data_IF_140581592571
#
_entry.id   IF_140581592571
#
_cell.length_a   1.000
_cell.length_b   1.000
_cell.length_c   1.000
_cell.angle_alpha   90.00
_cell.angle_beta   90.00
_cell.angle_gamma   90.00
#
_symmetry.space_group_name_H-M   'P 1'
#
loop_
_entity.id
_entity.type
_entity.pdbx_description
1 polymer ?
#
# COMPACT_ATOMS: atom_id res chain seq x y z
N UNK A 1 -44.75 47.97 -24.49
CA UNK A 1 -44.91 46.21 -23.80
C UNK A 1 -43.27 45.93 -24.19
N UNK A 2 -42.97 45.71 -22.59
CA UNK A 2 -41.67 45.53 -22.33
C UNK A 2 -41.04 43.56 -21.93
N UNK A 3 -40.56 42.92 -22.93
CA UNK A 3 -40.27 41.29 -22.57
C UNK A 3 -39.17 41.72 -21.56
N UNK A 4 -39.62 40.94 -20.68
CA UNK A 4 -38.68 40.68 -19.31
C UNK A 4 -37.98 39.37 -20.16
N UNK A 5 -36.62 39.03 -20.18
CA UNK A 5 -35.38 37.99 -20.69
C UNK A 5 -35.60 37.37 -19.07
N UNK A 6 -36.06 36.68 -18.57
CA UNK A 6 -35.55 35.41 -17.22
C UNK A 6 -34.53 34.40 -17.89
N UNK A 7 -33.01 35.25 -17.78
CA UNK A 7 -32.09 33.81 -18.14
C UNK A 7 -32.16 33.17 -16.83
N UNK A 8 -32.71 31.94 -17.27
CA UNK A 8 -31.90 31.09 -15.67
C UNK A 8 -30.74 30.49 -16.15
N UNK A 9 -29.85 30.80 -15.14
CA UNK A 9 -28.29 30.18 -14.79
C UNK A 9 -28.59 28.87 -14.11
N UNK A 10 -28.49 28.23 -15.13
CA UNK A 10 -28.42 26.47 -14.66
C UNK A 10 -26.43 26.55 -13.79
N UNK A 11 -26.51 26.67 -12.48
CA UNK A 11 -25.80 26.16 -11.98
C UNK A 11 -25.77 24.27 -11.96
N UNK A 12 -24.48 24.12 -13.23
CA UNK A 12 -23.98 22.21 -13.68
C UNK A 12 -24.03 22.50 -12.04
N UNK A 13 -24.16 21.55 -11.30
CA UNK A 13 -22.93 21.05 -10.06
C UNK A 13 -22.87 19.58 -10.57
N UNK A 14 -21.55 19.89 -11.08
CA UNK A 14 -20.37 18.75 -11.45
C UNK A 14 -19.93 18.18 -9.71
N UNK A 15 -21.03 17.32 -9.26
CA UNK A 15 -20.75 15.70 -8.54
C UNK A 15 -19.71 15.21 -9.59
N UNK A 16 -18.36 15.48 -8.69
CA UNK A 16 -17.23 15.09 -9.03
C UNK A 16 -17.69 13.25 -8.44
N UNK A 17 -18.12 12.55 -9.51
CA UNK A 17 -17.65 11.55 -8.75
C UNK A 17 -17.02 10.77 -8.97
N UNK A 18 -16.83 10.33 -7.44
CA UNK A 18 -14.99 9.91 -6.91
C UNK A 18 -14.92 8.17 -8.01
N UNK A 19 -14.01 8.88 -8.42
CA UNK A 19 -13.81 7.71 -9.16
C UNK A 19 -13.88 6.06 -8.30
N UNK A 20 -14.70 4.96 -8.75
CA UNK A 20 -14.78 3.82 -7.81
C UNK A 20 -13.30 3.06 -7.72
N UNK A 21 -12.85 2.69 -6.69
CA UNK A 21 -11.56 1.96 -6.46
C UNK A 21 -11.62 0.91 -6.68
N UNK A 22 -11.03 0.33 -8.38
CA UNK A 22 -11.12 -0.91 -8.78
C UNK A 22 -10.32 -1.92 -8.36
N UNK A 23 -10.80 -3.15 -8.02
CA UNK A 23 -10.35 -4.44 -7.62
C UNK A 23 -10.28 -5.09 -8.84
N UNK A 24 -9.28 -5.79 -9.27
CA UNK A 24 -8.50 -6.25 -10.21
C UNK A 24 -7.70 -7.47 -9.82
N UNK A 25 -7.43 -8.79 -10.73
CA UNK A 25 -5.98 -9.25 -11.20
C UNK A 25 -5.47 -8.50 -11.98
N UNK A 26 -4.49 -8.76 -11.77
CA UNK A 26 -2.99 -8.84 -12.94
C UNK A 26 -2.68 -9.42 -13.75
N UNK A 27 -2.72 -9.65 -14.80
CA UNK A 27 -1.50 -11.13 -15.13
C UNK A 27 0.35 -10.36 -15.05
N UNK A 28 0.39 -9.11 -15.05
CA UNK A 28 1.67 -8.91 -15.00
C UNK A 28 2.05 -9.46 -13.41
N UNK A 29 0.99 -8.73 -12.03
CA UNK A 29 1.60 -9.26 -11.11
C UNK A 29 1.76 -10.47 -10.62
N UNK A 30 0.87 -11.53 -11.70
CA UNK A 30 0.89 -13.18 -11.44
C UNK A 30 2.39 -13.26 -12.01
N UNK A 31 2.14 -13.26 -13.14
CA UNK A 31 3.58 -13.06 -13.65
C UNK A 31 4.81 -13.35 -13.13
N UNK A 32 5.10 -11.56 -12.38
CA UNK A 32 6.58 -11.52 -11.82
C UNK A 32 6.40 -12.10 -10.55
N UNK A 33 5.32 -12.46 -10.10
CA UNK A 33 5.18 -12.94 -8.83
C UNK A 33 5.59 -15.06 -9.18
N UNK A 34 5.30 -15.10 -10.05
CA UNK A 34 5.34 -16.91 -10.24
C UNK A 34 6.77 -17.08 -10.34
N UNK A 35 7.28 -16.14 -11.49
CA UNK A 35 8.84 -15.77 -12.07
C UNK A 35 9.89 -16.14 -11.02
N UNK A 36 8.93 -14.85 -9.70
CA UNK A 36 9.84 -14.86 -8.31
C UNK A 36 9.85 -16.43 -8.00
N UNK A 37 8.71 -16.84 -7.49
CA UNK A 37 8.64 -18.49 -6.88
C UNK A 37 9.62 -19.50 -7.69
N UNK A 38 9.49 -19.28 -9.22
CA UNK A 38 10.13 -20.28 -10.32
C UNK A 38 12.17 -20.19 -9.90
N UNK A 39 12.48 -19.17 -9.69
CA UNK A 39 13.48 -18.47 -8.89
C UNK A 39 13.99 -18.71 -7.61
N UNK A 40 12.79 -19.32 -6.93
CA UNK A 40 12.95 -19.68 -5.57
C UNK A 40 13.28 -18.71 -4.86
N UNK A 41 12.59 -17.16 -5.14
CA UNK A 41 12.53 -16.61 -3.62
C UNK A 41 11.25 -17.20 -2.73
N UNK A 42 12.29 -17.13 -1.38
CA UNK A 42 11.44 -17.69 -0.59
C UNK A 42 10.08 -16.83 -0.03
N UNK A 43 9.78 -15.74 -0.23
CA UNK A 43 8.44 -15.20 0.23
C UNK A 43 7.68 -15.24 -1.02
N UNK A 44 7.45 -16.13 -1.89
CA UNK A 44 6.83 -16.91 -2.86
C UNK A 44 6.91 -18.29 -2.71
N UNK A 45 7.08 -18.85 -1.67
CA UNK A 45 6.79 -20.23 -1.69
C UNK A 45 5.82 -20.56 -0.01
N UNK A 46 4.78 -19.46 -0.08
CA UNK A 46 4.00 -20.04 0.84
C UNK A 46 2.85 -20.71 1.20
N UNK A 47 2.63 -20.94 -0.40
CA UNK A 47 2.17 -22.12 -0.46
C UNK A 47 0.09 -21.83 -0.13
N UNK A 48 0.05 -20.51 0.08
CA UNK A 48 -1.16 -20.44 0.79
C UNK A 48 -2.86 -20.39 -0.03
N UNK A 49 -2.72 -20.43 -1.35
CA UNK A 49 -3.44 -20.13 -2.58
C UNK A 49 -4.14 -21.94 -2.89
N UNK A 50 -4.28 -22.75 -1.75
CA UNK A 50 -4.67 -24.01 -2.34
C UNK A 50 -4.00 -25.18 -3.32
N UNK A 51 -5.37 -25.34 -4.32
CA UNK A 51 -5.03 -25.89 -5.29
C UNK A 51 -4.63 -24.97 -6.19
N UNK A 52 -4.16 -23.71 -6.25
CA UNK A 52 -4.04 -22.77 -7.25
C UNK A 52 -2.29 -23.23 -7.16
N UNK A 53 -2.35 -22.89 -5.69
CA UNK A 53 -0.03 -23.04 -5.56
C UNK A 53 0.23 -24.66 -5.75
N UNK A 54 -0.83 -25.38 -6.22
CA UNK A 54 -0.26 -26.84 -6.56
C UNK A 54 -0.01 -26.60 -8.24
N UNK A 55 -1.26 -26.27 -8.61
CA UNK A 55 -1.22 -26.35 -10.31
C UNK A 55 0.09 -25.33 -10.28
N UNK A 56 0.07 -24.16 -10.00
CA UNK A 56 1.58 -23.22 -10.52
C UNK A 56 2.51 -23.89 -9.89
N UNK A 57 2.80 -24.66 -9.00
CA UNK A 57 3.78 -25.53 -8.48
C UNK A 57 4.38 -26.77 -10.10
N UNK A 58 3.26 -27.23 -10.32
CA UNK A 58 3.50 -28.41 -11.49
C UNK A 58 3.55 -27.87 -12.24
N UNK A 59 2.70 -26.39 -13.03
CA UNK A 59 3.26 -26.11 -14.55
C UNK A 59 4.31 -25.61 -14.92
N UNK A 60 5.21 -24.67 -13.49
CA UNK A 60 5.78 -24.06 -13.98
C UNK A 60 7.12 -24.88 -13.21
N UNK A 61 7.24 -26.21 -12.56
CA UNK A 61 8.28 -26.92 -12.23
C UNK A 61 9.02 -26.89 -13.75
N UNK A 62 8.95 -27.09 -14.89
CA UNK A 62 9.78 -27.58 -16.09
C UNK A 62 10.52 -26.63 -16.09
N UNK A 63 10.29 -25.47 -16.13
CA UNK A 63 10.92 -23.85 -16.44
C UNK A 63 11.86 -23.81 -15.55
N UNK A 64 12.31 -24.53 -14.28
CA UNK A 64 13.24 -24.25 -13.76
C UNK A 64 14.76 -23.82 -13.44
N UNK A 65 14.78 -24.76 -14.68
CA UNK A 65 16.51 -24.38 -15.51
C UNK A 65 16.10 -22.95 -17.11
N UNK A 66 15.20 -22.64 -16.94
CA UNK A 66 14.89 -21.85 -18.04
C UNK A 66 15.39 -20.13 -17.63
N UNK A 67 16.46 -20.09 -19.02
CA UNK A 67 17.38 -18.88 -18.98
C UNK A 67 17.48 -17.52 -18.12
N UNK A 68 16.17 -17.11 -18.18
CA UNK A 68 15.97 -16.21 -17.09
C UNK A 68 15.49 -16.18 -15.65
N UNK A 69 15.75 -17.76 -15.12
CA UNK A 69 15.63 -18.11 -13.71
C UNK A 69 17.05 -17.57 -12.78
N UNK A 70 18.11 -17.87 -14.02
CA UNK A 70 19.56 -17.99 -13.10
C UNK A 70 20.04 -16.13 -13.17
N UNK A 71 19.27 -15.78 -14.80
CA UNK A 71 19.82 -14.14 -14.64
C UNK A 71 18.91 -13.34 -13.67
N UNK A 72 17.36 -13.73 -12.98
CA UNK A 72 16.48 -13.22 -12.43
C UNK A 72 16.86 -13.47 -10.63
N UNK A 73 17.47 -14.22 -10.45
CA UNK A 73 17.90 -14.79 -9.31
C UNK A 73 19.96 -14.02 -9.21
N UNK A 74 20.61 -13.93 -9.99
CA UNK A 74 21.45 -12.96 -10.17
C UNK A 74 21.08 -11.25 -9.77
N UNK A 75 19.96 -10.81 -10.65
CA UNK A 75 19.22 -9.74 -10.24
C UNK A 75 18.89 -9.31 -8.42
N UNK A 76 18.44 -10.34 -7.93
CA UNK A 76 18.21 -10.08 -6.68
C UNK A 76 19.71 -10.12 -5.73
N UNK A 77 20.53 -11.55 -5.79
CA UNK A 77 21.80 -11.05 -5.19
C UNK A 77 22.62 -10.23 -5.33
N UNK A 78 22.84 -9.35 -6.55
CA UNK A 78 23.30 -8.07 -7.10
C UNK A 78 22.43 -6.74 -6.98
N UNK A 79 21.09 -6.81 -6.99
CA UNK A 79 20.81 -5.34 -7.06
C UNK A 79 19.57 -5.63 -5.50
N UNK A 80 19.39 -6.50 -4.74
CA UNK A 80 18.32 -7.14 -4.00
C UNK A 80 17.16 -7.13 -4.46
N UNK A 81 16.50 -7.33 -5.43
CA UNK A 81 15.76 -7.18 -6.67
C UNK A 81 14.47 -8.26 -5.37
N UNK A 82 13.68 -7.85 -4.71
CA UNK A 82 12.94 -8.61 -3.56
C UNK A 82 11.60 -8.28 -3.14
N UNK A 83 10.59 -8.53 -2.84
CA UNK A 83 9.26 -8.09 -2.35
C UNK A 83 9.04 -6.61 -3.23
N UNK A 84 9.19 -5.26 -2.42
CA UNK A 84 8.30 -4.06 -3.15
C UNK A 84 8.95 -3.85 -4.59
N UNK A 85 9.98 -4.32 -4.45
CA UNK A 85 11.01 -3.80 -6.14
C UNK A 85 10.30 -4.70 -6.90
N UNK A 86 10.06 -6.17 -6.47
CA UNK A 86 9.50 -7.00 -7.57
C UNK A 86 8.06 -6.48 -8.05
N UNK A 87 7.03 -5.93 -7.29
CA UNK A 87 5.77 -5.16 -7.47
C UNK A 87 6.13 -3.94 -8.05
N UNK A 88 6.97 -3.27 -8.01
CA UNK A 88 7.32 -1.94 -8.71
C UNK A 88 7.21 -2.12 -9.87
N UNK A 89 8.42 -3.24 -10.69
CA UNK A 89 8.18 -3.74 -11.82
C UNK A 89 6.98 -4.74 -12.05
N UNK A 90 5.96 -5.19 -11.30
CA UNK A 90 4.77 -5.51 -11.71
C UNK A 90 3.77 -4.43 -12.86
N UNK A 91 3.94 -3.79 -11.74
CA UNK A 91 2.93 -2.54 -12.31
C UNK A 91 3.81 -1.71 -13.27
N UNK A 92 4.51 -1.52 -13.76
CA UNK A 92 4.94 -1.29 -15.32
C UNK A 92 5.05 -1.94 -16.25
N UNK A 93 4.84 -3.18 -15.59
CA UNK A 93 4.28 -3.83 -16.92
C UNK A 93 2.95 -3.71 -17.65
N UNK A 94 2.66 -4.64 -18.65
CA UNK A 94 1.52 -4.35 -19.49
C UNK A 94 1.24 -5.86 -20.51
N UNK A 95 0.04 -6.73 -19.61
CA UNK A 95 0.38 -7.75 -21.22
C UNK A 95 -0.71 -7.58 -21.88
N UNK A 96 -0.25 -7.31 -23.36
CA UNK A 96 -1.43 -7.40 -24.79
C UNK A 96 -1.11 -8.26 -25.84
N UNK A 97 -1.89 -8.54 -26.43
CA UNK A 97 -1.87 -10.01 -27.24
C UNK A 97 -0.72 -10.74 -27.29
N UNK A 98 -0.54 -11.11 -26.10
CA UNK A 98 0.34 -12.54 -25.92
C UNK A 98 2.00 -11.67 -26.11
N UNK A 99 2.06 -10.20 -25.22
CA UNK A 99 3.50 -9.89 -25.14
C UNK A 99 3.15 -9.29 -23.79
N UNK A 100 4.60 -8.75 -22.90
CA UNK A 100 4.82 -8.27 -22.11
C UNK A 100 5.65 -7.24 -22.87
N UNK A 101 5.35 -5.48 -22.24
CA UNK A 101 5.34 -4.46 -22.35
C UNK A 101 5.95 -3.92 -21.26
N UNK A 102 6.87 -3.00 -21.26
CA UNK A 102 7.25 -1.78 -20.33
C UNK A 102 6.31 -1.11 -20.01
N UNK A 103 6.09 -0.21 -19.36
CA UNK A 103 5.16 1.20 -19.35
C UNK A 103 5.94 2.11 -18.55
N UNK A 104 5.69 3.09 -18.85
CA UNK A 104 6.74 4.67 -18.72
C UNK A 104 8.03 4.89 -18.58
N UNK A 105 9.11 5.41 -18.21
CA UNK A 105 10.60 5.85 -17.96
C UNK A 105 11.55 4.70 -17.14
N UNK A 106 12.21 4.47 -17.40
CA UNK A 106 13.08 3.19 -16.68
C UNK A 106 13.19 4.18 -15.34
N UNK A 107 13.43 5.38 -15.27
CA UNK A 107 13.75 5.93 -14.21
C UNK A 107 12.59 6.31 -13.02
N UNK A 108 10.73 5.68 -13.30
CA UNK A 108 10.39 5.39 -12.40
C UNK A 108 9.89 4.34 -11.76
N UNK A 109 10.76 3.34 -11.75
CA UNK A 109 11.10 2.62 -11.62
C UNK A 109 11.96 2.39 -9.93
N UNK A 110 11.34 1.74 -8.99
CA UNK A 110 12.14 1.56 -7.63
C UNK A 110 13.89 1.52 -7.30
N UNK A 111 14.85 2.08 -7.07
CA UNK A 111 15.72 1.95 -6.89
C UNK A 111 16.23 0.93 -7.26
N UNK A 112 16.34 -0.15 -6.65
CA UNK A 112 17.09 -1.25 -7.24
C UNK A 112 17.30 -1.55 -8.54
N UNK A 113 16.45 -1.04 -9.48
CA UNK A 113 16.17 -1.63 -10.65
C UNK A 113 16.76 -0.60 -11.84
N UNK A 114 17.57 0.78 -11.18
CA UNK A 114 18.17 1.84 -11.49
C UNK A 114 19.49 1.50 -12.36
N UNK A 115 19.87 0.08 -11.99
CA UNK A 115 21.21 0.00 -13.04
C UNK A 115 21.06 -1.35 -13.53
N UNK A 116 19.59 -1.94 -13.80
CA UNK A 116 19.45 -2.97 -14.54
C UNK A 116 19.17 -2.60 -15.72
N UNK A 117 19.62 -3.50 -16.74
CA UNK A 117 18.88 -3.38 -17.73
C UNK A 117 17.90 -4.51 -18.41
N UNK A 118 17.06 -3.26 -18.08
CA UNK A 118 15.24 -3.21 -18.01
C UNK A 118 14.79 -3.97 -19.50
N UNK A 119 15.34 -3.71 -20.65
CA UNK A 119 15.04 -3.83 -22.38
C UNK A 119 15.53 -5.39 -22.30
N UNK A 120 16.85 -5.75 -21.60
CA UNK A 120 17.15 -7.17 -21.52
C UNK A 120 15.97 -7.84 -20.52
N UNK A 121 15.89 -7.32 -19.28
CA UNK A 121 14.96 -8.11 -18.62
C UNK A 121 13.66 -8.29 -19.13
N UNK A 122 13.19 -7.34 -20.08
CA UNK A 122 11.91 -7.62 -20.83
C UNK A 122 11.53 -8.76 -21.56
N UNK A 123 13.08 -8.65 -22.90
CA UNK A 123 13.13 -9.28 -23.50
C UNK A 123 13.34 -10.33 -22.95
N UNK A 124 13.63 -10.98 -22.18
CA UNK A 124 14.10 -12.80 -21.21
C UNK A 124 12.28 -12.65 -20.65
N UNK A 125 11.92 -11.92 -19.96
CA UNK A 125 10.39 -11.91 -19.47
C UNK A 125 9.46 -12.41 -20.82
N UNK A 126 9.47 -11.75 -22.06
CA UNK A 126 8.66 -12.07 -23.45
C UNK A 126 8.92 -13.60 -23.24
N UNK A 127 10.48 -13.94 -23.46
CA UNK A 127 10.60 -15.56 -24.17
C UNK A 127 10.01 -16.38 -22.57
N UNK A 128 10.20 -16.33 -21.95
CA UNK A 128 9.58 -17.09 -20.01
C UNK A 128 8.28 -16.85 -20.24
N UNK A 129 7.36 -15.98 -20.22
CA UNK A 129 5.91 -15.51 -21.15
C UNK A 129 5.30 -16.52 -22.11
N UNK A 130 6.41 -16.84 -22.74
CA UNK A 130 5.79 -17.68 -24.63
C UNK A 130 6.33 -19.40 -24.24
N UNK A 131 7.11 -19.11 -23.74
CA UNK A 131 8.04 -20.86 -23.46
C UNK A 131 6.77 -21.42 -22.52
N UNK A 132 6.72 -20.73 -21.40
CA UNK A 132 5.81 -21.45 -20.13
C UNK A 132 4.41 -21.20 -20.81
N UNK A 133 3.78 -20.75 -21.77
CA UNK A 133 2.10 -20.41 -22.32
C UNK A 133 1.46 -19.70 -20.94
N UNK A 134 2.03 -18.83 -20.30
CA UNK A 134 1.17 -18.09 -19.28
C UNK A 134 0.16 -17.71 -19.78
N UNK A 135 0.02 -16.63 -20.49
CA UNK A 135 -1.51 -16.81 -20.68
C UNK A 135 -2.59 -17.82 -20.67
N UNK A 136 -1.94 -19.14 -20.84
CA UNK A 136 -3.12 -20.31 -20.95
C UNK A 136 -3.04 -20.88 -19.41
N UNK A 137 -2.08 -20.80 -18.52
CA UNK A 137 -1.86 -21.33 -17.38
C UNK A 137 -3.47 -19.72 -16.21
N UNK A 138 -2.79 -18.44 -17.02
CA UNK A 138 -3.97 -17.48 -16.27
C UNK A 138 -5.09 -17.60 -16.50
N UNK A 139 -5.82 -18.21 -17.92
CA UNK A 139 -7.38 -18.00 -18.50
C UNK A 139 -7.32 -19.33 -18.04
N UNK A 140 -6.81 -20.22 -17.72
CA UNK A 140 -7.56 -21.50 -16.99
C UNK A 140 -7.96 -21.54 -15.42
N UNK A 141 -6.97 -20.63 -14.81
CA UNK A 141 -7.56 -19.71 -13.79
C UNK A 141 -8.95 -18.86 -13.17
N UNK A 142 -9.29 -18.26 -14.61
CA UNK A 142 -9.75 -17.22 -14.70
C UNK A 142 -10.92 -17.16 -13.60
N UNK A 143 -11.77 -18.67 -13.40
CA UNK A 143 -13.00 -18.36 -12.51
C UNK A 143 -12.50 -18.51 -11.20
N UNK A 144 -11.38 -18.98 -10.47
CA UNK A 144 -10.37 -18.83 -9.28
C UNK A 144 -10.02 -17.51 -8.78
N UNK A 145 -9.89 -16.60 -9.92
CA UNK A 145 -9.85 -15.50 -9.54
C UNK A 145 -11.28 -14.43 -9.34
N UNK A 146 -12.00 -15.14 -10.07
CA UNK A 146 -13.45 -14.25 -10.03
C UNK A 146 -13.90 -14.44 -8.62
N UNK A 147 -13.86 -15.86 -8.20
CA UNK A 147 -14.07 -16.24 -7.24
C UNK A 147 -13.42 -15.02 -5.88
N UNK A 148 -12.27 -15.21 -5.91
CA UNK A 148 -11.54 -14.74 -4.99
C UNK A 148 -11.50 -12.98 -4.83
N UNK A 149 -11.72 -12.52 -5.79
CA UNK A 149 -12.28 -10.82 -6.23
C UNK A 149 -13.43 -10.48 -5.73
N UNK A 150 -14.45 -11.66 -5.93
CA UNK A 150 -15.89 -11.75 -5.50
C UNK A 150 -15.61 -11.32 -3.85
N UNK A 151 -14.87 -12.71 -2.95
CA UNK A 151 -14.75 -12.23 -1.90
C UNK A 151 -14.09 -11.27 -1.33
N UNK A 152 -13.17 -11.16 -1.97
CA UNK A 152 -12.56 -9.67 -1.59
C UNK A 152 -13.97 -8.35 -1.53
N UNK A 153 -14.70 -8.00 -2.74
CA UNK A 153 -15.31 -7.25 -2.75
C UNK A 153 -16.73 -7.57 -1.41
N UNK A 154 -16.88 -8.40 -0.78
CA UNK A 154 -18.31 -8.60 -0.48
C UNK A 154 -17.36 -8.59 1.57
N UNK A 155 -16.19 -9.01 1.70
CA UNK A 155 -15.70 -8.83 2.86
C UNK A 155 -14.40 -7.53 3.16
N UNK A 156 -14.11 -7.06 1.88
CA UNK A 156 -13.10 -5.80 2.37
C UNK A 156 -13.95 -4.60 2.28
N UNK A 157 -14.27 -4.58 0.81
CA UNK A 157 -14.80 -3.17 -0.35
C UNK A 157 -16.22 -2.74 0.48
N UNK A 158 -17.30 -3.70 1.07
CA UNK A 158 -18.59 -3.33 1.50
C UNK A 158 -17.97 -2.78 3.33
N UNK A 159 -17.13 -2.63 3.84
CA UNK A 159 -16.71 -2.22 4.76
C UNK A 159 -15.46 -0.66 4.22
N UNK A 160 -15.59 -0.93 3.27
CA UNK A 160 -14.38 0.27 2.80
C UNK A 160 -15.03 1.58 2.95
N UNK A 161 -15.23 2.48 3.47
CA UNK A 161 -15.78 4.19 2.98
C UNK A 161 -14.87 4.99 3.15
N UNK A 162 -15.09 5.17 1.23
CA UNK A 162 -14.02 6.17 0.43
C UNK A 162 -14.52 7.70 1.03
N UNK A 163 -15.53 8.10 1.06
CA UNK A 163 -16.13 9.45 1.58
C UNK A 163 -15.33 9.54 2.84
N UNK A 164 -14.96 8.68 3.63
CA UNK A 164 -14.88 9.12 5.05
C UNK A 164 -12.90 9.85 4.95
N UNK A 165 -12.29 9.10 3.81
CA UNK A 165 -10.79 10.45 3.58
C UNK A 165 -11.77 11.33 3.13
N UNK A 166 -11.84 11.62 1.90
CA UNK A 166 -12.14 13.15 1.58
C UNK A 166 -12.42 14.12 2.71
N UNK A 167 -13.93 13.49 3.73
CA UNK A 167 -13.82 14.55 4.69
C UNK A 167 -13.20 14.49 6.01
N UNK A 168 -12.27 13.47 6.76
CA UNK A 168 -11.51 13.93 7.35
C UNK A 168 -10.08 14.01 7.34
N UNK A 169 -9.73 14.16 5.86
CA UNK A 169 -8.23 14.80 5.12
C UNK A 169 -8.46 16.03 4.84
N UNK A 170 -9.87 16.60 3.92
CA UNK A 170 -10.47 17.91 4.00
C UNK A 170 -9.71 17.78 2.59
N UNK A 171 -9.45 17.16 1.79
CA UNK A 171 -8.96 17.30 0.45
C UNK A 171 -9.23 15.69 -0.28
N UNK A 172 -9.22 15.88 -1.35
CA UNK A 172 -9.62 14.59 -2.35
C UNK A 172 -8.22 14.04 -2.52
N UNK A 173 -7.96 12.56 -2.50
CA UNK A 173 -6.67 11.92 -2.99
C UNK A 173 -5.98 12.44 -4.46
N UNK A 174 -5.07 12.80 -4.43
CA UNK A 174 -4.17 13.71 -5.88
C UNK A 174 -3.94 12.13 -6.96
N UNK A 175 -3.99 11.13 -6.12
CA UNK A 175 -3.44 9.70 -7.13
C UNK A 175 -5.02 8.90 -7.00
N UNK A 176 -4.66 8.09 -7.81
CA UNK A 176 -5.78 6.79 -8.33
C UNK A 176 -4.94 5.92 -7.79
N UNK A 177 -6.36 5.12 -7.11
CA UNK A 177 -6.04 4.41 -6.33
C UNK A 177 -6.23 2.86 -6.95
N UNK A 178 -5.47 2.04 -6.68
CA UNK A 178 -5.69 0.84 -7.51
C UNK A 178 -5.46 -0.62 -6.46
N UNK A 179 -7.10 -1.35 -6.48
CA UNK A 179 -6.38 -2.83 -5.40
C UNK A 179 -6.18 -3.66 -6.80
N UNK A 180 -4.82 -4.55 -6.33
CA UNK A 180 -4.67 -5.69 -7.13
C UNK A 180 -4.59 -7.04 -6.21
N UNK A 181 -5.27 -8.01 -6.68
CA UNK A 181 -4.77 -9.29 -5.91
C UNK A 181 -3.63 -10.24 -6.55
N UNK A 182 -3.15 -10.54 -5.61
CA UNK A 182 -1.92 -10.87 -5.77
C UNK A 182 -1.94 -12.63 -5.58
N UNK A 183 -2.42 -13.84 -6.40
CA UNK A 183 -2.96 -15.01 -5.80
C UNK A 183 -1.80 -16.17 -5.26
N UNK A 184 -0.56 -15.80 -6.04
CA UNK A 184 0.92 -15.95 -5.82
C UNK A 184 1.28 -15.66 -4.59
N UNK A 185 1.18 -14.37 -4.21
CA UNK A 185 2.27 -13.56 -3.46
C UNK A 185 1.90 -13.89 -1.66
N UNK A 186 0.85 -14.51 -1.66
CA UNK A 186 0.67 -15.42 -0.10
C UNK A 186 -0.09 -14.64 0.72
N UNK A 187 0.57 -14.08 1.87
CA UNK A 187 -0.12 -13.28 3.16
C UNK A 187 1.15 -11.78 2.56
N UNK A 188 1.88 -11.60 2.28
CA UNK A 188 2.23 -10.56 1.62
C UNK A 188 1.92 -9.29 0.86
N UNK A 189 1.62 -8.00 1.28
CA UNK A 189 1.26 -6.99 1.45
C UNK A 189 1.76 -5.69 0.93
N UNK A 190 1.50 -4.75 -0.20
CA UNK A 190 2.54 -3.81 -0.88
C UNK A 190 1.82 -2.40 -1.08
N UNK A 191 2.10 -1.52 -0.96
CA UNK A 191 1.97 0.10 -1.27
C UNK A 191 3.28 -0.21 -2.23
N UNK A 192 2.90 -0.19 -3.72
CA UNK A 192 3.31 0.40 -4.97
C UNK A 192 2.88 1.75 -5.67
N UNK A 193 3.89 2.44 -6.61
CA UNK A 193 3.07 3.44 -7.11
C UNK A 193 4.30 3.39 -8.12
N UNK A 194 2.86 3.98 -9.27
CA UNK A 194 3.68 4.41 -10.79
C UNK A 194 3.45 6.19 -11.14
N UNK A 195 4.00 6.72 -11.81
CA UNK A 195 3.49 7.72 -12.58
C UNK A 195 4.11 7.71 -14.45
N UNK A 196 2.94 7.73 -14.96
CA UNK A 196 2.83 7.61 -16.07
C UNK A 196 2.91 9.09 -16.88
N UNK A 197 3.88 9.09 -17.69
CA UNK A 197 4.05 10.87 -18.44
C UNK A 197 2.27 11.34 -19.11
N UNK A 198 2.04 12.01 -18.33
CA UNK A 198 0.81 12.46 -18.84
C UNK A 198 -0.64 12.41 -17.99
N UNK A 199 -0.69 11.17 -17.31
CA UNK A 199 -1.45 10.95 -15.75
C UNK A 199 -1.32 10.85 -14.66
N UNK A 200 -2.50 11.01 -13.92
CA UNK A 200 -2.10 11.45 -12.65
C UNK A 200 -1.60 9.83 -11.88
N UNK A 201 -0.57 10.54 -10.97
CA UNK A 201 -0.32 9.30 -9.92
C UNK A 201 -0.99 8.10 -9.81
N UNK A 202 -0.77 6.72 -10.25
CA UNK A 202 -1.80 5.67 -9.75
C UNK A 202 -0.27 4.60 -8.06
N UNK A 203 -1.15 4.65 -7.26
CA UNK A 203 -0.71 4.59 -6.04
C UNK A 203 -2.07 2.58 -6.20
N UNK A 204 -1.02 2.07 -6.33
CA UNK A 204 -1.50 0.24 -5.93
C UNK A 204 -1.13 -0.13 -4.36
N UNK A 205 -2.20 -0.97 -4.16
CA UNK A 205 -2.20 -1.49 -3.18
C UNK A 205 -2.29 -3.04 -3.59
N UNK A 206 -1.50 -4.00 -3.54
CA UNK A 206 -0.87 -5.52 -4.10
C UNK A 206 -1.11 -6.07 -2.52
N UNK A 207 -2.64 -7.03 -2.91
CA UNK A 207 -2.84 -7.70 -1.83
C UNK A 207 -2.95 -9.09 -2.35
N UNK A 208 -2.03 -9.84 -0.77
CA UNK A 208 -1.93 -10.88 -1.31
C UNK A 208 -2.93 -12.04 -0.70
N UNK A 209 -3.32 -12.92 -1.47
CA UNK A 209 -4.41 -14.06 -1.29
C UNK A 209 -4.01 -15.47 -0.76
N UNK A 210 -4.68 -15.35 0.56
CA UNK A 210 -4.24 -16.66 1.64
C UNK A 210 -5.40 -17.35 1.86
N UNK A 211 -6.10 -18.66 1.49
CA UNK A 211 -7.12 -19.74 2.43
C UNK A 211 -6.79 -20.03 4.03
N UNK A 212 -7.74 -19.87 4.72
CA UNK A 212 -7.75 -20.58 5.82
C UNK A 212 -7.87 -22.14 6.35
N UNK A 213 -6.39 -22.43 6.56
CA UNK A 213 -6.80 -23.95 6.60
C UNK A 213 -7.58 -24.73 7.03
N UNK A 214 -8.38 -24.10 7.71
CA UNK A 214 -9.40 -25.23 8.71
C UNK A 214 -10.57 -24.74 7.51
N UNK A 215 -11.21 -23.96 7.00
CA UNK A 215 -12.04 -23.76 6.35
C UNK A 215 -12.42 -23.67 4.84
N UNK A 216 -10.72 -23.15 4.27
CA UNK A 216 -10.58 -23.34 3.04
C UNK A 216 -11.42 -21.96 2.72
N UNK A 217 -11.55 -21.07 3.07
CA UNK A 217 -12.44 -19.98 2.79
C UNK A 217 -11.17 -18.69 2.61
N UNK A 218 -10.97 -17.88 1.48
CA UNK A 218 -10.30 -16.54 1.76
C UNK A 218 -9.79 -15.60 3.14
N UNK A 219 -8.99 -15.58 3.75
CA UNK A 219 -8.95 -14.44 4.90
C UNK A 219 -8.17 -13.14 4.42
N UNK A 220 -8.59 -12.03 4.24
CA UNK A 220 -8.37 -10.61 4.20
C UNK A 220 -8.10 -10.01 5.45
N UNK A 221 -7.07 -8.85 4.74
CA UNK A 221 -6.57 -8.03 5.77
C UNK A 221 -7.58 -6.10 5.41
N UNK A 222 -8.53 -6.39 5.53
CA UNK A 222 -9.14 -4.88 5.48
C UNK A 222 -8.43 -3.90 6.50
N UNK A 223 -7.99 -3.97 7.13
CA UNK A 223 -7.12 -2.83 7.97
C UNK A 223 -5.81 -2.50 7.10
N UNK A 224 -5.12 -3.51 6.51
CA UNK A 224 -3.91 -3.17 5.62
C UNK A 224 -4.53 -2.42 4.52
N UNK A 225 -5.57 -1.99 4.07
CA UNK A 225 -6.37 -1.86 2.54
C UNK A 225 -6.72 0.01 3.15
N UNK A 226 -6.91 -0.37 4.29
CA UNK A 226 -7.20 1.23 4.90
C UNK A 226 -6.25 1.87 5.20
N UNK A 227 -5.00 1.04 5.73
CA UNK A 227 -3.44 1.52 6.08
C UNK A 227 -2.82 2.35 4.73
N UNK A 228 -2.87 1.31 3.81
CA UNK A 228 -2.04 1.60 2.26
C UNK A 228 -3.09 3.04 1.58
N UNK A 229 -3.93 3.17 1.85
CA UNK A 229 -4.98 4.15 1.21
C UNK A 229 -4.98 5.62 1.96
N UNK A 230 -4.54 5.49 3.60
CA UNK A 230 -4.04 6.53 4.40
C UNK A 230 -2.91 7.31 4.10
N UNK A 231 -1.79 6.37 3.32
CA UNK A 231 -0.26 7.05 2.48
C UNK A 231 -0.83 8.17 1.68
N UNK A 232 -1.43 7.68 0.96
CA UNK A 232 -2.06 8.99 -0.81
C UNK A 232 -2.10 10.07 0.10
N UNK A 233 -2.60 10.15 1.41
CA UNK A 233 -3.19 11.47 2.03
C UNK A 233 -1.98 11.98 3.19
N UNK A 234 -1.06 10.79 3.81
CA UNK A 234 -0.56 11.23 5.01
C UNK A 234 1.25 11.53 4.16
N UNK A 235 1.57 11.02 3.34
CA UNK A 235 2.58 11.20 2.20
C UNK A 235 3.11 12.37 1.95
N UNK A 236 2.65 13.09 0.81
CA UNK A 236 2.56 14.01 0.14
C UNK A 236 2.35 15.27 1.37
N UNK A 237 2.46 15.25 2.65
CA UNK A 237 2.38 16.04 3.65
C UNK A 237 4.12 16.78 3.89
N UNK A 238 4.84 15.82 3.66
CA UNK A 238 6.11 15.34 3.76
C UNK A 238 7.03 16.09 2.52
N UNK A 239 6.12 16.55 1.72
CA UNK A 239 6.51 17.16 0.18
C UNK A 239 6.26 18.35 0.81
N UNK A 240 5.74 19.24 1.75
CA UNK A 240 6.23 20.40 2.31
C UNK A 240 7.02 21.07 2.70
N UNK A 241 8.16 21.78 2.18
CA UNK A 241 9.37 21.71 2.82
C UNK A 241 9.26 22.44 4.67
N UNK A 242 8.20 23.23 4.65
CA UNK A 242 7.80 23.63 5.96
C UNK A 242 7.30 22.92 6.69
N UNK A 243 6.45 21.86 6.38
CA UNK A 243 5.90 20.75 7.18
C UNK A 243 7.69 19.59 7.40
N UNK A 244 8.53 19.76 6.09
CA UNK A 244 9.99 19.01 6.65
C UNK A 244 10.85 19.70 7.89
N UNK A 245 10.87 21.06 7.59
CA UNK A 245 11.46 21.78 8.90
C UNK A 245 11.27 21.35 10.20
N UNK A 246 9.76 21.69 10.06
CA UNK A 246 9.32 21.79 11.59
C UNK A 246 9.12 20.38 12.03
N UNK A 247 9.22 19.03 11.24
CA UNK A 247 9.17 17.41 11.84
C UNK A 247 10.80 16.65 11.72
N UNK A 248 11.48 17.13 11.13
CA UNK A 248 12.45 16.68 10.97
C UNK A 248 13.88 15.95 11.83
N UNK A 249 13.54 17.08 12.86
CA UNK A 249 14.39 17.11 14.46
C UNK A 249 13.58 16.26 15.56
N UNK A 250 11.92 15.95 15.20
CA UNK A 250 11.19 15.51 15.92
C UNK A 250 10.81 14.29 15.19
N UNK A 251 11.31 13.59 14.07
CA UNK A 251 11.26 12.23 13.75
C UNK A 251 12.38 11.72 13.72
N UNK A 252 13.89 12.33 13.74
CA UNK A 252 14.85 11.78 14.76
C UNK A 252 14.81 11.19 15.41
N UNK A 253 14.44 11.57 16.52
CA UNK A 253 14.34 11.36 18.24
C UNK A 253 13.16 10.24 18.19
N UNK A 254 12.28 10.65 17.03
CA UNK A 254 11.34 9.38 17.47
C UNK A 254 12.12 7.79 16.80
N UNK A 255 12.71 8.45 15.47
CA UNK A 255 13.54 7.04 15.17
C UNK A 255 14.74 6.20 15.89
N UNK A 256 15.36 7.40 16.87
CA UNK A 256 16.40 7.18 17.59
C UNK A 256 15.25 6.25 19.04
N UNK A 257 14.59 6.87 19.41
CA UNK A 257 14.11 6.73 20.76
C UNK A 257 13.65 4.77 20.44
N UNK A 258 13.06 4.69 19.24
CA UNK A 258 12.13 2.99 19.17
C UNK A 258 13.24 2.80 18.03
N UNK A 259 14.58 2.98 17.51
CA UNK A 259 15.85 2.34 17.45
C UNK A 259 15.53 0.78 16.84
N UNK A 260 15.39 0.14 17.91
CA UNK A 260 15.54 -1.14 17.74
C UNK A 260 14.02 -2.22 17.07
N UNK A 261 13.32 -1.69 17.33
CA UNK A 261 11.68 -1.98 16.78
C UNK A 261 11.80 -1.26 15.26
N UNK A 262 12.55 -0.11 15.07
CA UNK A 262 12.32 0.55 14.02
C UNK A 262 13.34 -0.34 12.58
N UNK A 263 14.25 -0.77 13.29
CA UNK A 263 15.30 -1.66 12.37
C UNK A 263 14.59 -3.03 11.65
N UNK A 264 14.31 -3.75 12.62
CA UNK A 264 12.86 -4.95 12.84
C UNK A 264 12.31 -4.91 11.66
N UNK A 265 12.00 -3.57 10.99
CA UNK A 265 10.50 -3.34 10.01
C UNK A 265 11.35 -2.57 8.81
N UNK A 266 12.57 -2.59 9.18
CA UNK A 266 13.30 -1.88 7.61
C UNK A 266 13.14 -0.12 7.75
N UNK A 267 12.72 -0.01 9.20
CA UNK A 267 12.38 1.93 9.15
C UNK A 267 13.71 2.38 9.54
N UNK A 268 14.20 3.07 8.37
CA UNK A 268 15.64 3.68 8.31
C UNK A 268 15.80 5.07 8.43
N UNK A 269 14.61 5.66 7.95
CA UNK A 269 14.20 7.03 7.56
C UNK A 269 13.43 7.31 8.84
N UNK A 270 13.82 8.80 9.17
CA UNK A 270 13.07 9.55 10.37
C UNK A 270 11.29 10.07 9.24
N UNK A 271 11.23 9.94 7.89
CA UNK A 271 9.87 10.12 7.50
C UNK A 271 9.29 9.10 7.64
N UNK A 272 10.05 7.81 7.04
CA UNK A 272 9.47 6.83 6.75
C UNK A 272 8.07 6.45 8.72
N UNK A 273 8.95 6.94 9.54
CA UNK A 273 8.81 6.51 11.41
C UNK A 273 7.65 7.55 11.19
N UNK A 274 7.38 9.13 10.73
CA UNK A 274 6.61 9.95 10.65
C UNK A 274 5.33 9.72 9.79
N UNK A 275 5.45 9.05 9.06
CA UNK A 275 4.41 9.02 8.07
C UNK A 275 3.46 7.88 8.23
N UNK A 276 4.87 6.62 9.09
CA UNK A 276 3.85 5.27 9.52
C UNK A 276 2.93 5.54 11.07
N UNK A 277 3.42 6.71 11.79
CA UNK A 277 2.63 7.45 12.65
C UNK A 277 1.21 7.41 12.79
N UNK A 278 1.56 8.69 11.48
CA UNK A 278 0.12 9.17 11.70
C UNK A 278 -0.62 8.27 10.64
N UNK A 279 -0.31 7.74 9.79
CA UNK A 279 -1.27 6.60 8.97
C UNK A 279 -1.78 5.72 10.29
N UNK A 280 -0.75 5.13 10.93
CA UNK A 280 -1.37 4.39 12.13
C UNK A 280 -2.68 4.98 12.74
N UNK A 281 -2.35 5.57 13.46
CA UNK A 281 -3.57 6.58 14.09
C UNK A 281 -4.94 6.87 13.19
N UNK A 282 -4.46 7.58 12.26
CA UNK A 282 -5.71 7.50 11.20
C UNK A 282 -6.54 6.56 10.75
N UNK A 283 -5.78 5.29 10.82
CA UNK A 283 -6.32 3.66 10.70
C UNK A 283 -7.46 3.85 12.03
N UNK A 284 -6.65 4.00 13.25
CA UNK A 284 -7.27 4.04 14.55
C UNK A 284 -8.65 4.61 14.15
N UNK A 285 -8.48 6.07 14.31
CA UNK A 285 -9.52 6.71 13.90
C UNK A 285 -10.89 6.09 12.92
N UNK A 286 -10.41 6.31 11.64
CA UNK A 286 -11.44 5.31 10.71
C UNK A 286 -12.09 3.97 11.11
N UNK A 287 -11.47 3.17 12.17
CA UNK A 287 -12.15 1.86 12.50
C UNK A 287 -12.98 2.03 13.73
N UNK A 288 -12.46 3.42 14.04
CA UNK A 288 -13.78 3.90 15.41
C UNK A 288 -14.97 4.22 15.06
N UNK A 289 -15.06 5.28 13.70
CA UNK A 289 -15.55 6.27 12.98
C UNK A 289 -16.48 5.35 12.55
N UNK A 290 -16.10 4.08 11.88
CA UNK A 290 -17.25 3.19 11.40
C UNK A 290 -17.40 2.00 11.85
N UNK A 291 -17.40 1.93 13.01
CA UNK A 291 -17.41 0.94 14.03
C UNK A 291 -17.03 -0.20 13.79
N UNK A 292 -15.88 -0.35 13.05
CA UNK A 292 -15.60 -1.47 12.85
C UNK A 292 -14.61 -2.43 13.77
N UNK A 293 -14.20 -1.81 15.03
CA UNK A 293 -14.00 -1.97 15.92
C UNK A 293 -14.01 -2.13 17.44
N UNK A 294 -14.56 -3.02 18.38
CA UNK A 294 -14.53 -3.24 19.63
C UNK A 294 -13.47 -2.53 20.70
N UNK A 295 -13.83 -2.91 21.78
CA UNK A 295 -12.92 -2.17 22.33
C UNK A 295 -11.57 -3.06 22.79
N UNK A 296 -11.54 -3.81 22.77
CA UNK A 296 -11.29 -5.26 22.94
C UNK A 296 -10.18 -5.26 21.45
N UNK A 297 -10.71 -5.14 20.04
CA UNK A 297 -10.04 -5.10 19.42
C UNK A 297 -9.00 -3.75 19.36
N UNK A 298 -9.56 -2.80 19.85
CA UNK A 298 -8.56 -0.94 19.73
C UNK A 298 -7.58 -1.61 20.68
N UNK A 299 -8.19 -1.99 21.89
CA UNK A 299 -6.60 -1.88 22.98
C UNK A 299 -5.53 -3.50 22.52
N UNK A 300 -5.86 -4.22 21.73
CA UNK A 300 -5.40 -5.01 20.95
C UNK A 300 -4.20 -4.62 19.75
N UNK A 301 -5.34 -3.77 18.94
CA UNK A 301 -4.25 -2.84 18.72
C UNK A 301 -3.72 -2.00 18.94
N UNK A 302 -3.72 -1.44 20.36
CA UNK A 302 -2.47 -0.44 20.58
C UNK A 302 -1.22 -1.09 21.26
N UNK A 303 -1.67 -2.09 22.05
CA UNK A 303 -0.48 -3.07 21.94
C UNK A 303 0.46 -3.43 21.19
N UNK A 304 -0.20 -3.91 19.74
CA UNK A 304 0.26 -4.33 18.90
C UNK A 304 0.94 -3.05 18.46
N UNK A 305 0.87 -2.06 18.18
CA UNK A 305 1.67 -0.42 17.61
C UNK A 305 2.66 -0.39 18.72
N UNK A 306 2.40 -0.20 19.66
CA UNK A 306 3.43 0.05 21.03
C UNK A 306 4.37 -1.21 20.95
N UNK A 307 4.23 -2.54 20.39
CA UNK A 307 5.38 -3.03 20.60
C UNK A 307 6.25 -3.34 19.26
N UNK A 308 5.98 -2.49 18.22
CA UNK A 308 6.31 -2.33 17.21
C UNK A 308 6.81 -0.72 17.29
N UNK A 309 6.91 -0.06 18.09
CA UNK A 309 7.79 0.92 18.68
C UNK A 309 7.42 2.42 18.51
N UNK A 310 5.97 2.37 18.45
CA UNK A 310 5.02 3.51 18.15
C UNK A 310 4.46 3.70 19.26
N UNK A 311 4.96 3.91 20.09
CA UNK A 311 4.61 4.74 21.63
C UNK A 311 3.77 5.47 22.24
N UNK A 312 3.94 6.99 21.14
CA UNK A 312 3.36 8.03 21.20
C UNK A 312 1.85 7.66 20.09
N UNK A 313 1.43 6.68 19.93
CA UNK A 313 0.16 6.33 19.33
C UNK A 313 -0.60 6.92 19.71
N UNK A 314 -1.10 6.35 21.31
CA UNK A 314 -2.47 7.38 22.09
C UNK A 314 -2.57 8.61 21.60
N UNK A 315 -1.32 9.26 22.53
CA UNK A 315 -1.38 10.72 21.94
C UNK A 315 -1.49 11.12 20.70
N UNK A 316 -1.36 10.51 19.41
CA UNK A 316 -1.36 10.97 18.44
C UNK A 316 -2.94 10.78 17.74
N UNK A 317 -3.84 9.46 18.23
CA UNK A 317 -4.88 9.33 18.25
C UNK A 317 -6.07 10.44 18.79
N UNK A 318 -5.35 10.93 19.98
CA UNK A 318 -5.95 12.04 20.82
C UNK A 318 -6.23 12.66 20.07
N UNK A 319 -5.12 13.09 19.65
CA UNK A 319 -4.79 14.47 18.85
C UNK A 319 -5.34 14.69 17.45
N UNK A 320 -5.67 13.56 16.77
CA UNK A 320 -6.45 13.52 15.39
C UNK A 320 -7.66 13.54 15.99
N UNK A 321 -8.44 12.92 17.04
CA UNK A 321 -9.59 13.07 17.69
C UNK A 321 -9.94 14.66 17.33
N UNK A 322 -9.04 15.45 18.31
CA UNK A 322 -9.36 17.23 18.51
C UNK A 322 -9.37 17.63 17.38
N UNK A 323 -8.40 17.31 16.10
CA UNK A 323 -8.33 17.58 14.48
C UNK A 323 -10.42 17.15 14.17
N UNK A 324 -10.56 16.47 14.33
CA UNK A 324 -11.78 15.70 13.51
C UNK A 324 -13.09 16.42 14.12
N UNK A 325 -12.66 16.94 15.62
CA UNK A 325 -14.13 17.73 16.16
C UNK A 325 -13.87 19.37 15.88
N UNK A 326 -12.76 19.87 15.44
CA UNK A 326 -12.67 21.00 15.10
C UNK A 326 -12.23 21.93 13.38
N UNK A 327 -12.86 20.95 12.68
CA UNK A 327 -12.84 21.10 11.47
C UNK A 327 -13.67 22.28 10.91
N UNK A 328 -14.12 23.34 11.17
CA UNK A 328 -14.44 24.84 10.69
C UNK A 328 -12.99 25.94 11.45
N UNK A 329 -12.30 25.13 12.33
CA UNK A 329 -10.21 25.52 12.18
C UNK A 329 -9.52 24.96 11.48
N UNK A 330 -9.58 23.67 11.04
CA UNK A 330 -8.59 23.27 10.26
C UNK A 330 -9.73 22.14 9.22
N UNK A 331 -9.51 23.60 8.03
CA UNK A 331 -10.30 23.30 6.89
C UNK A 331 -9.61 21.54 6.27
N UNK A 332 -8.06 21.69 6.41
CA UNK A 332 -7.90 20.11 5.88
C UNK A 332 -6.37 19.96 6.81
N UNK A 333 -5.93 18.55 6.71
CA UNK A 333 -4.77 17.96 7.58
C UNK A 333 -3.80 18.51 7.21
N UNK A 334 -3.32 19.23 6.17
CA UNK A 334 -2.31 20.15 6.74
C UNK A 334 -2.50 21.36 7.11
N UNK A 335 -3.54 21.94 7.33
CA UNK A 335 -3.79 22.70 8.58
C UNK A 335 -3.40 22.65 9.83
N UNK A 336 -3.64 21.09 10.01
CA UNK A 336 -3.59 20.37 11.63
C UNK A 336 -2.07 20.09 11.78
N UNK A 337 -1.13 20.18 11.14
CA UNK A 337 0.10 19.24 11.13
C UNK A 337 1.14 20.33 11.92
N UNK A 338 1.18 21.45 12.16
CA UNK A 338 2.05 21.91 13.19
C UNK A 338 0.89 21.42 14.66
N UNK A 339 0.00 21.35 14.62
CA UNK A 339 -0.24 20.59 15.93
C UNK A 339 0.01 18.86 16.08
N UNK A 340 0.47 18.49 15.28
CA UNK A 340 0.85 16.77 15.47
C UNK A 340 1.81 16.84 15.48
N UNK A 341 2.75 17.86 15.12
CA UNK A 341 4.36 18.33 15.81
C UNK A 341 4.22 18.77 16.88
N UNK A 342 3.42 19.18 17.55
CA UNK A 342 3.50 20.11 18.54
C UNK A 342 2.73 18.71 19.63
N UNK A 343 2.02 17.89 19.32
CA UNK A 343 1.88 16.61 20.47
C UNK A 343 3.14 15.69 20.26
N UNK A 344 4.12 15.47 19.31
CA UNK A 344 4.70 14.45 18.83
C UNK A 344 6.37 15.03 20.22
N UNK A 345 6.08 16.59 19.95
CA UNK A 345 7.43 17.11 20.66
C UNK A 345 6.84 17.40 22.06
N UNK A 346 5.75 17.14 22.80
CA UNK A 346 5.47 16.97 23.56
C UNK A 346 5.38 15.70 24.06
N UNK A 347 5.34 15.13 23.52
CA UNK A 347 5.49 13.22 24.01
C UNK A 347 6.85 13.03 24.48
N UNK A 348 7.99 13.41 23.53
CA UNK A 348 8.87 13.63 23.94
C UNK A 348 9.99 14.08 25.15
N UNK A 349 8.92 15.25 25.01
CA UNK A 349 9.50 16.34 26.50
C UNK A 349 9.51 15.17 27.77
N UNK A 350 8.12 15.11 27.50
CA UNK A 350 6.96 14.61 28.56
C UNK A 350 8.31 12.47 29.57
N UNK A 351 8.38 11.92 28.25
CA UNK A 351 9.74 10.67 28.42
C UNK A 351 10.78 11.12 28.95
N UNK A 352 11.38 12.32 28.19
CA UNK A 352 12.66 12.58 28.82
C UNK A 352 12.47 12.71 30.42
N UNK A 353 11.57 13.90 30.95
CA UNK A 353 11.14 13.63 32.41
C UNK A 353 11.05 12.32 33.29
N UNK A 354 10.36 11.75 32.57
CA UNK A 354 9.81 10.07 33.13
C UNK A 354 11.43 9.48 33.63
N UNK A 355 12.04 9.47 32.25
CA UNK A 355 13.52 8.34 32.40
C UNK A 355 14.64 9.50 33.56
N UNK A 356 14.19 11.13 33.73
CA UNK A 356 14.84 11.44 34.96
C UNK A 356 14.82 11.65 35.68
N UNK A 357 13.43 10.99 36.48
CA UNK A 357 12.74 11.13 37.82
C UNK A 357 13.34 9.94 38.18
N UNK A 358 14.07 9.33 39.75
CA UNK A 358 14.24 8.39 40.19
C UNK A 358 13.00 7.35 40.43
N UNK A 359 13.44 5.89 40.18
CA UNK A 359 12.81 5.14 40.71
C UNK A 359 12.54 5.14 41.88
N UNK A 360 11.10 5.31 42.64
CA UNK A 360 10.51 5.38 43.77
C UNK A 360 10.29 3.99 44.29
#
# INVERSE_FOLDING_TARGET
MKKTVITALLLILTLGATAQIKVEVSEAVELMSILSRTADFREYHLDMAGQYSKDTEAWFAPYKEHSIVSYYQGLRNHHDISYDAVMSMAIHLDVDKGKVKFLGEKSDLEERWKNVDVDDFIIRLNQFYADTRFHEFFEQHRSFYEEGLKSFEENVMSYFHQDWYAQFYGTEATERFRIVIGFTYGDHNNGVARQLKGQPREAFAICGYKLNPATNRPVWDAALLIHEFNHSFVNPLLDNPAHVAMMEKIGMKLLQFSQPEMEQQAYNDWKIVVNESVVRAAVFIYMLDNNLVNKNTANFMFSETWRRGFRWLPELVTSLRHYAGHREQYKTFGDYYPEIARCLTKYLEDEVERMQKPLK
#
